data_IF_470323359716
#
_entry.id   IF_470323359716
#
_cell.length_a   1.000
_cell.length_b   1.000
_cell.length_c   1.000
_cell.angle_alpha   90.00
_cell.angle_beta   90.00
_cell.angle_gamma   90.00
#
_symmetry.space_group_name_H-M   'P 1'
#
loop_
_entity.id
_entity.type
_entity.pdbx_description
1 polymer ?
#
# COMPACT_ATOMS: atom_id res chain seq x y z
N UNK A 1 -12.25 -15.68 -21.72
CA UNK A 1 -11.10 -16.63 -21.93
C UNK A 1 -9.62 -15.38 -21.60
N UNK A 2 -8.92 -15.75 -21.40
CA UNK A 2 -7.76 -14.65 -21.32
C UNK A 2 -7.28 -14.60 -22.60
N UNK A 3 -7.21 -13.38 -22.91
CA UNK A 3 -6.73 -12.09 -24.15
C UNK A 3 -5.26 -11.96 -23.32
N UNK A 4 -4.50 -12.24 -24.76
CA UNK A 4 -2.88 -11.91 -24.76
C UNK A 4 -2.99 -10.55 -24.03
N UNK A 5 -1.98 -10.06 -22.93
CA UNK A 5 -1.82 -8.79 -22.14
C UNK A 5 -3.04 -8.38 -21.56
N UNK A 6 -3.69 -9.40 -21.11
CA UNK A 6 -5.23 -9.04 -19.81
C UNK A 6 -4.09 -8.67 -18.40
N UNK A 7 -4.32 -7.72 -18.09
CA UNK A 7 -3.73 -7.20 -16.75
C UNK A 7 -4.76 -7.72 -15.51
N UNK A 8 -6.36 -7.53 -16.18
CA UNK A 8 -7.15 -7.49 -15.06
C UNK A 8 -7.46 -8.77 -14.63
N UNK A 9 -8.62 -9.31 -13.74
CA UNK A 9 -9.27 -10.49 -13.83
C UNK A 9 -10.05 -10.82 -14.63
N UNK A 10 -10.77 -12.07 -15.06
CA UNK A 10 -11.25 -12.22 -15.85
C UNK A 10 -12.86 -11.77 -15.34
N UNK A 11 -13.64 -11.67 -16.52
CA UNK A 11 -15.46 -11.26 -16.23
C UNK A 11 -15.89 -12.29 -14.91
N UNK A 12 -15.97 -12.47 -13.94
CA UNK A 12 -17.15 -13.07 -12.74
C UNK A 12 -18.33 -14.01 -14.01
N UNK A 13 -18.38 -15.49 -13.71
CA UNK A 13 -18.77 -16.53 -14.21
C UNK A 13 -19.80 -17.23 -12.81
N UNK A 14 -19.69 -16.65 -11.89
CA UNK A 14 -20.19 -17.15 -10.28
C UNK A 14 -20.36 -16.11 -9.72
N UNK A 15 -21.27 -15.99 -8.44
CA UNK A 15 -21.69 -15.00 -7.44
C UNK A 15 -20.19 -14.96 -6.89
N UNK A 16 -19.78 -15.91 -6.31
CA UNK A 16 -18.34 -15.98 -5.49
C UNK A 16 -17.46 -15.60 -6.38
N UNK A 17 -17.11 -15.27 -7.57
CA UNK A 17 -15.89 -14.87 -8.49
C UNK A 17 -15.85 -13.84 -8.28
N UNK A 18 -17.03 -12.73 -8.04
CA UNK A 18 -17.94 -11.53 -8.24
C UNK A 18 -17.57 -11.38 -7.16
N UNK A 19 -17.41 -11.93 -5.63
CA UNK A 19 -16.91 -11.37 -4.43
C UNK A 19 -15.56 -11.18 -4.15
N UNK A 20 -14.80 -12.26 -4.97
CA UNK A 20 -13.49 -12.17 -4.73
C UNK A 20 -12.94 -11.16 -5.78
N UNK A 21 -13.75 -10.49 -6.72
CA UNK A 21 -12.94 -9.57 -7.48
C UNK A 21 -13.48 -8.34 -6.44
N UNK A 22 -14.23 -8.33 -5.69
CA UNK A 22 -14.70 -6.87 -5.29
C UNK A 22 -13.42 -6.78 -3.73
N UNK A 23 -12.85 -7.93 -3.44
CA UNK A 23 -12.01 -8.63 -2.58
C UNK A 23 -10.62 -7.94 -2.94
N UNK A 24 -10.55 -8.51 -3.91
CA UNK A 24 -9.13 -8.02 -4.77
C UNK A 24 -9.42 -6.80 -4.83
N UNK A 25 -10.22 -5.77 -5.39
CA UNK A 25 -10.12 -4.49 -5.98
C UNK A 25 -9.76 -3.59 -4.07
N UNK A 26 -10.57 -4.01 -3.20
CA UNK A 26 -10.08 -3.37 -2.00
C UNK A 26 -8.55 -3.76 -1.43
N UNK A 27 -8.72 -4.97 -1.49
CA UNK A 27 -6.81 -5.22 -1.18
C UNK A 27 -5.97 -4.42 -2.18
N UNK A 28 -5.86 -4.12 -3.38
CA UNK A 28 -5.25 -3.76 -4.01
C UNK A 28 -5.35 -2.34 -4.10
N UNK A 29 -6.24 -1.76 -3.60
CA UNK A 29 -6.62 -0.13 -3.24
C UNK A 29 -5.60 -0.03 -1.92
N UNK A 30 -5.49 -1.46 -0.90
CA UNK A 30 -4.77 -1.09 0.52
C UNK A 30 -3.01 -0.54 0.02
N UNK A 31 -3.16 -2.03 -1.14
CA UNK A 31 -1.52 -1.93 -1.33
C UNK A 31 -1.02 -0.80 -2.04
N UNK A 32 -2.13 -0.07 -2.81
CA UNK A 32 -1.16 1.04 -3.75
C UNK A 32 -1.46 2.09 -3.02
N UNK A 33 -2.20 2.13 -1.16
CA UNK A 33 -1.89 3.58 -0.83
C UNK A 33 -0.91 3.47 0.32
N UNK A 34 -0.34 2.18 0.38
CA UNK A 34 0.95 2.31 1.52
C UNK A 34 2.38 2.25 0.29
N UNK A 35 1.99 1.73 -0.95
CA UNK A 35 3.61 2.03 -2.07
C UNK A 35 3.63 3.43 -2.23
N UNK A 36 2.09 3.97 -2.11
CA UNK A 36 2.83 5.95 -2.52
C UNK A 36 3.18 6.35 -1.51
N UNK A 37 3.01 6.16 -0.37
CA UNK A 37 3.45 6.12 0.89
C UNK A 37 5.03 6.57 0.79
N UNK A 38 4.95 5.31 0.99
CA UNK A 38 6.63 4.90 0.71
C UNK A 38 6.97 5.53 0.05
N UNK A 39 7.21 5.96 -1.18
CA UNK A 39 7.79 6.67 -2.51
C UNK A 39 7.63 7.89 -2.15
N UNK A 40 6.19 8.58 -1.28
CA UNK A 40 6.50 9.39 -1.33
C UNK A 40 8.05 10.07 0.24
N UNK A 41 7.76 9.18 0.59
CA UNK A 41 8.76 9.32 2.49
C UNK A 41 10.24 9.16 1.80
N UNK A 42 10.70 8.31 0.79
CA UNK A 42 11.74 7.79 0.19
C UNK A 42 11.99 9.02 -1.08
N UNK A 43 11.30 9.70 -1.65
CA UNK A 43 11.67 10.90 -2.28
C UNK A 43 11.95 11.99 -1.78
N UNK A 44 11.16 12.38 -0.28
CA UNK A 44 11.05 13.31 0.11
C UNK A 44 12.65 12.94 1.15
N UNK A 45 13.15 12.17 1.34
CA UNK A 45 14.34 12.08 2.07
C UNK A 45 16.05 12.30 1.35
N UNK A 46 15.96 11.92 0.31
CA UNK A 46 16.52 12.24 -0.92
C UNK A 46 16.45 13.59 -1.37
N UNK A 47 15.66 14.28 -1.41
CA UNK A 47 15.88 15.84 -1.17
C UNK A 47 16.31 16.29 -0.19
N UNK A 48 16.19 15.94 0.64
CA UNK A 48 16.39 16.17 1.89
C UNK A 48 18.21 16.69 2.13
N UNK A 49 18.08 18.70 2.52
CA UNK A 49 19.51 18.61 2.60
C UNK A 49 19.86 18.40 4.33
N UNK A 50 19.08 18.61 4.96
CA UNK A 50 19.65 19.29 6.84
C UNK A 50 19.70 17.42 7.13
N UNK A 51 20.54 17.45 7.68
CA UNK A 51 20.82 16.32 8.52
C UNK A 51 20.78 16.38 10.26
N UNK A 52 19.96 15.76 10.47
CA UNK A 52 19.49 15.94 11.92
C UNK A 52 20.50 14.43 12.40
N UNK A 53 21.73 14.37 13.22
CA UNK A 53 22.88 13.68 13.67
C UNK A 53 22.14 12.72 15.34
N UNK A 54 20.87 13.61 15.58
CA UNK A 54 20.56 13.24 17.33
C UNK A 54 19.25 12.01 17.17
N UNK A 55 18.52 11.99 15.70
CA UNK A 55 17.58 10.93 15.41
C UNK A 55 18.16 9.81 15.75
N UNK A 56 18.95 9.32 16.36
CA UNK A 56 19.03 7.47 16.88
C UNK A 56 18.32 6.75 16.81
N UNK A 57 17.06 7.16 18.01
CA UNK A 57 16.45 6.67 18.21
C UNK A 57 14.95 7.69 18.05
N UNK A 58 13.68 6.72 17.42
CA UNK A 58 12.28 7.40 16.98
C UNK A 58 10.84 6.45 17.58
N UNK A 59 10.89 6.38 18.59
CA UNK A 59 9.95 5.29 19.47
C UNK A 59 8.26 6.36 19.12
N UNK A 60 8.31 7.29 19.09
CA UNK A 60 6.98 7.96 18.96
C UNK A 60 7.07 7.96 16.96
N UNK A 61 7.81 7.91 16.18
CA UNK A 61 7.77 7.30 14.82
C UNK A 61 7.14 5.65 14.51
N UNK A 62 8.13 5.20 15.43
CA UNK A 62 7.79 3.68 14.91
C UNK A 62 6.38 3.58 15.24
N UNK A 63 5.54 3.92 16.50
CA UNK A 63 4.58 3.58 16.88
C UNK A 63 3.15 4.47 15.66
N UNK A 64 3.67 5.41 15.12
CA UNK A 64 3.37 5.83 14.32
C UNK A 64 3.31 5.26 12.92
N UNK A 65 4.20 4.43 12.58
CA UNK A 65 4.26 3.82 11.41
C UNK A 65 3.48 2.15 11.54
N UNK A 66 3.46 1.97 12.86
CA UNK A 66 3.30 0.24 13.15
C UNK A 66 1.49 1.15 13.31
N UNK A 67 0.68 1.49 13.84
CA UNK A 67 -0.36 2.10 13.95
C UNK A 67 -1.21 2.18 12.82
N UNK A 68 -0.32 3.17 11.81
CA UNK A 68 -1.20 3.21 10.35
C UNK A 68 -1.45 2.19 9.67
N UNK A 69 -0.59 1.48 9.49
CA UNK A 69 -1.15 -0.29 8.65
C UNK A 69 -2.01 -1.00 9.29
N UNK A 70 -1.90 -1.00 10.49
CA UNK A 70 -2.86 -1.74 11.47
C UNK A 70 -4.32 -1.21 11.53
N UNK A 71 -4.72 0.04 11.25
CA UNK A 71 -5.73 0.97 11.01
C UNK A 71 -6.18 0.21 9.54
N UNK A 72 -5.47 0.79 8.48
CA UNK A 72 -5.64 0.60 6.87
C UNK A 72 -6.00 -0.99 6.79
N UNK A 73 -5.77 -2.07 7.56
CA UNK A 73 -5.54 -3.64 7.19
C UNK A 73 -7.03 -4.26 8.33
N UNK A 74 -7.32 -3.57 9.43
CA UNK A 74 -8.65 -3.57 9.95
C UNK A 74 -10.11 -3.24 9.37
#
# INVERSE_FOLDING_TARGET
MATWSSYSLMNAMSPLMEQLTFFHDHTMTILFIILMMVAYIMGMMMKNCYINKTLLEGQTIEIIWTILPTVTLL
#
